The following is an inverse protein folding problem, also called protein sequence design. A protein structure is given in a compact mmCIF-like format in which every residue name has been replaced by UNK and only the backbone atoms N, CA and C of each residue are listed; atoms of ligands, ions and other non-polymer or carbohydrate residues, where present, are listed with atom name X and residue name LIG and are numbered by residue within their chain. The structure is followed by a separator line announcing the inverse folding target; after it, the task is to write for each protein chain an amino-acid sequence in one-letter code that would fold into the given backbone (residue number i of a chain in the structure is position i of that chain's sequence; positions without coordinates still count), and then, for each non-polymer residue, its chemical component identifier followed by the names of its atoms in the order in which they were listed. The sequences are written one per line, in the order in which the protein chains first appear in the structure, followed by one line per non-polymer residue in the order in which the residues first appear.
data_IF_410634232288
#
_entry.id   IF_410634232288
#
_cell.length_a   1.000
_cell.length_b   1.000
_cell.length_c   1.000
_cell.angle_alpha   90.00
_cell.angle_beta   90.00
_cell.angle_gamma   90.00
#
_symmetry.space_group_name_H-M   'P 1'
#
loop_
_entity.id
_entity.type
_entity.pdbx_description
1 polymer ?
#
# COMPACT_ATOMS: atom_id res chain seq x y z
N UNK A 1 16.44 3.72 3.43
CA UNK A 1 16.55 4.75 2.49
C UNK A 1 15.00 4.96 2.69
N UNK A 2 15.18 6.49 2.33
CA UNK A 2 14.05 7.62 2.80
C UNK A 2 12.32 7.72 1.69
N UNK A 3 11.17 7.24 2.18
CA UNK A 3 10.64 7.53 1.18
C UNK A 3 10.03 8.67 1.25
N UNK A 4 10.64 9.13 -0.12
CA UNK A 4 9.90 10.30 -0.68
C UNK A 4 8.56 10.45 -0.90
N UNK A 5 7.97 10.65 0.10
CA UNK A 5 6.01 10.38 -0.15
C UNK A 5 5.49 11.99 -0.41
N UNK A 6 5.08 12.18 -1.72
CA UNK A 6 4.54 13.20 -1.91
C UNK A 6 3.16 13.53 -0.65
N UNK A 7 2.76 14.89 -0.29
CA UNK A 7 2.20 15.05 1.39
C UNK A 7 0.72 14.73 0.73
N UNK A 8 0.84 14.05 -0.27
CA UNK A 8 -1.08 13.71 -0.21
C UNK A 8 -1.19 12.44 -0.35
N UNK A 9 0.50 11.38 0.19
CA UNK A 9 -0.03 10.04 -0.61
C UNK A 9 -0.40 9.22 0.78
N UNK A 10 -1.26 8.80 0.30
CA UNK A 10 -2.18 8.11 1.32
C UNK A 10 -1.91 6.33 2.20
N UNK A 11 -1.15 5.77 1.04
CA UNK A 11 -0.21 4.56 0.71
C UNK A 11 1.42 4.99 0.90
N UNK A 12 1.63 4.91 2.43
CA UNK A 12 2.89 4.76 2.71
C UNK A 12 3.06 3.24 2.15
N UNK A 13 5.12 3.35 2.47
CA UNK A 13 5.48 1.48 2.33
C UNK A 13 5.35 0.86 3.60
N UNK A 14 4.61 1.69 5.00
CA UNK A 14 4.25 0.56 6.48
C UNK A 14 3.00 0.15 6.05
N UNK A 15 1.88 0.89 5.42
CA UNK A 15 0.53 0.33 5.21
C UNK A 15 1.16 -0.37 3.61
N UNK A 16 1.72 -0.25 3.18
CA UNK A 16 1.78 -1.59 1.91
C UNK A 16 2.43 -2.90 2.66
N UNK A 17 3.15 -2.76 3.25
CA UNK A 17 4.12 -4.23 4.21
C UNK A 17 2.86 -4.57 4.80
N UNK A 18 1.91 -3.71 5.77
CA UNK A 18 0.95 -4.11 6.17
C UNK A 18 -0.28 -4.77 5.85
N UNK A 19 -0.35 -4.02 4.54
CA UNK A 19 -1.39 -4.70 3.59
C UNK A 19 -1.29 -6.19 2.90
N UNK A 20 0.20 -6.39 2.48
CA UNK A 20 0.62 -7.86 1.90
C UNK A 20 1.05 -8.54 3.54
N UNK A 21 1.19 -8.48 4.12
CA UNK A 21 1.40 -9.46 5.51
C UNK A 21 0.00 -9.73 6.11
N UNK A 22 -0.79 -8.89 5.79
CA UNK A 22 -2.52 -9.76 6.47
C UNK A 22 -2.94 -10.62 5.76
N UNK A 23 -3.50 -11.32 6.70
CA UNK A 23 -4.75 -12.51 6.21
C UNK A 23 -6.31 -11.65 6.29
N UNK A 24 -5.87 -10.49 6.79
CA UNK A 24 -7.54 -10.31 6.48
C UNK A 24 -8.41 -9.48 5.63
N UNK A 25 -9.89 -9.40 5.73
CA UNK A 25 -10.19 -9.06 4.25
C UNK A 25 -10.21 -7.65 3.79
N UNK A 26 -10.44 -7.86 2.48
CA UNK A 26 -10.11 -5.93 1.79
C UNK A 26 -10.90 -5.19 2.71
N UNK A 27 -12.02 -5.55 3.31
CA UNK A 27 -12.86 -4.97 3.17
C UNK A 27 -12.51 -4.05 4.85
N UNK A 28 -11.98 -4.90 5.84
CA UNK A 28 -10.99 -4.53 7.23
C UNK A 28 -10.12 -3.81 6.67
N UNK A 29 -9.17 -4.27 5.85
CA UNK A 29 -7.61 -3.28 5.71
C UNK A 29 -8.25 -2.01 4.85
N UNK A 30 -9.29 -1.62 4.20
CA UNK A 30 -9.60 -0.32 3.62
C UNK A 30 -10.32 0.10 4.88
N UNK A 31 -11.34 -0.39 5.99
CA UNK A 31 -11.58 0.35 7.12
C UNK A 31 -10.42 0.65 7.79
N UNK A 32 -9.39 0.39 8.47
CA UNK A 32 -8.35 0.54 9.37
C UNK A 32 -7.68 1.43 8.47
N UNK A 33 -6.84 1.40 7.15
CA UNK A 33 -6.23 2.05 6.83
C UNK A 33 -7.04 3.53 5.77
N UNK A 34 -8.62 3.79 6.07
CA UNK A 34 -9.12 4.76 5.15
C UNK A 34 -9.09 4.39 3.74
N UNK A 35 -8.55 3.46 3.12
CA UNK A 35 -8.21 3.17 1.56
C UNK A 35 -9.18 2.56 0.82
N UNK A 36 -9.41 2.72 -0.49
CA UNK A 36 -10.32 1.66 -1.25
C UNK A 36 -9.78 0.40 -1.27
N UNK A 37 -10.84 -0.56 -1.50
CA UNK A 37 -10.51 -1.48 -1.08
C UNK A 37 -9.81 -1.85 -2.56
N UNK A 38 -10.24 -1.51 -3.93
CA UNK A 38 -9.19 -1.71 -4.98
C UNK A 38 -7.62 -1.56 -4.60
N UNK A 39 -7.43 -0.32 -3.67
CA UNK A 39 -5.76 -0.16 -3.42
C UNK A 39 -5.61 -1.18 -2.55
N UNK A 40 -6.13 -1.75 -1.49
CA UNK A 40 -5.90 -2.73 -1.13
C UNK A 40 -5.13 -4.50 -1.82
N UNK A 41 -6.36 -4.32 -2.69
CA UNK A 41 -6.19 -5.91 -3.84
C UNK A 41 -4.97 -5.34 -4.35
N UNK A 42 -5.14 -4.07 -4.92
CA UNK A 42 -3.39 -4.31 -5.84
C UNK A 42 -2.59 -4.22 -4.57
N UNK A 43 -2.15 -3.64 -4.21
CA UNK A 43 -1.20 -3.89 -2.91
C UNK A 43 -0.79 -5.32 -2.65
N UNK A 44 -1.68 -6.03 -2.04
CA UNK A 44 -1.99 -7.23 -1.57
C UNK A 44 -1.63 -8.13 -2.80
N UNK A 45 -1.85 -8.15 -4.22
CA UNK A 45 -1.39 -8.71 -5.45
C UNK A 45 -0.01 -8.44 -6.00
N UNK A 46 0.73 -7.72 -5.11
CA UNK A 46 1.90 -7.12 -5.84
C UNK A 46 3.27 -7.64 -4.91
N UNK A 47 4.42 -7.83 -5.25
CA UNK A 47 5.14 -8.79 -5.08
C UNK A 47 6.39 -7.96 -4.14
N UNK A 48 6.37 -6.50 -4.15
CA UNK A 48 6.97 -5.32 -4.00
C UNK A 48 6.11 -4.18 -3.32
N UNK A 49 6.97 -3.32 -2.13
CA UNK A 49 6.11 -2.28 -1.35
C UNK A 49 6.88 -0.96 -1.86
N UNK A 50 8.05 -1.44 -1.98
CA UNK A 50 9.01 -0.03 -2.72
C UNK A 50 8.40 0.50 -4.61
N UNK A 51 8.38 1.84 -4.54
CA UNK A 51 7.96 2.45 -5.71
C UNK A 51 9.08 2.17 -6.42
N UNK A 52 8.70 1.65 -7.53
CA UNK A 52 10.03 1.38 -8.54
C UNK A 52 10.40 2.47 -9.42
N UNK A 53 11.58 2.58 -9.75
CA UNK A 53 12.42 3.94 -10.18
C UNK A 53 11.77 3.74 -11.90
N UNK A 54 10.48 4.76 -12.82
CA UNK A 54 10.51 4.92 -13.74
C UNK A 54 11.60 5.41 -14.17
N UNK A 55 11.53 4.53 -15.82
CA UNK A 55 13.32 5.34 -16.28
C UNK A 55 12.63 6.48 -17.16
N UNK A 56 13.49 7.20 -17.68
CA UNK A 56 14.12 8.41 -18.80
C UNK A 56 12.69 8.20 -19.65
#
# INVERSE_FOLDING_TARGET
MGQILHGSARTTEAVRRAIQHSQESLRALAGRHGINQKTVAKWKSRTSVSDLPTGP
#
